data_IF_412684627185
#
_entry.id   IF_412684627185
#
_cell.length_a   1.000
_cell.length_b   1.000
_cell.length_c   1.000
_cell.angle_alpha   90.00
_cell.angle_beta   90.00
_cell.angle_gamma   90.00
#
_symmetry.space_group_name_H-M   'P 1'
#
loop_
_entity.id
_entity.type
_entity.pdbx_description
1 polymer ?
#
# COMPACT_ATOMS: atom_id res chain seq x y z
N UNK A 1 4.59 -27.23 -2.26
CA UNK A 1 4.40 -25.82 -2.00
C UNK A 1 3.78 -25.01 -3.13
N UNK A 2 2.61 -25.13 -3.21
CA UNK A 2 1.65 -24.23 -4.46
C UNK A 2 0.74 -23.62 -3.99
N UNK A 3 0.60 -23.55 -1.89
CA UNK A 3 -1.17 -23.28 -1.98
C UNK A 3 -1.30 -21.87 -2.24
N UNK A 4 -0.30 -20.94 -2.00
CA UNK A 4 0.02 -19.23 -2.09
C UNK A 4 -0.23 -18.50 -3.54
N UNK A 5 0.15 -19.42 -4.42
CA UNK A 5 -0.14 -18.97 -5.85
C UNK A 5 -2.05 -19.13 -6.28
N UNK A 6 -2.19 -20.26 -6.01
CA UNK A 6 -3.43 -20.42 -6.51
C UNK A 6 -4.72 -19.69 -5.72
N UNK A 7 -4.52 -19.56 -4.29
CA UNK A 7 -5.60 -18.42 -3.38
C UNK A 7 -5.72 -17.41 -4.30
N UNK A 8 -4.47 -16.89 -4.49
CA UNK A 8 -4.24 -15.72 -5.01
C UNK A 8 -4.68 -15.52 -6.24
N UNK A 9 -4.67 -16.20 -7.54
CA UNK A 9 -5.92 -16.42 -8.44
C UNK A 9 -7.03 -16.44 -8.09
N UNK A 10 -7.22 -17.22 -7.68
CA UNK A 10 -8.77 -17.56 -6.68
C UNK A 10 -9.31 -16.11 -6.25
N UNK A 11 -8.13 -15.47 -5.46
CA UNK A 11 -8.73 -13.97 -5.01
C UNK A 11 -9.21 -12.84 -6.35
N UNK A 12 -8.15 -12.91 -6.90
CA UNK A 12 -7.92 -12.50 -8.49
C UNK A 12 -9.25 -12.19 -9.19
N UNK A 13 -9.72 -13.68 -9.99
CA UNK A 13 -10.62 -14.20 -10.70
C UNK A 13 -11.77 -13.63 -9.95
N UNK A 14 -12.08 -13.95 -8.58
CA UNK A 14 -13.54 -13.11 -7.91
C UNK A 14 -13.20 -11.22 -7.69
N UNK A 15 -12.55 -10.59 -7.71
CA UNK A 15 -12.15 -9.20 -8.18
C UNK A 15 -12.67 -9.13 -9.51
N UNK A 16 -12.14 -9.53 -10.32
CA UNK A 16 -12.49 -9.84 -12.10
C UNK A 16 -13.55 -9.60 -12.60
N UNK A 17 -14.47 -10.45 -11.53
CA UNK A 17 -16.06 -10.95 -11.90
C UNK A 17 -16.73 -9.95 -11.55
N UNK A 18 -16.78 -8.71 -11.07
CA UNK A 18 -17.55 -8.14 -10.06
C UNK A 18 -16.82 -6.62 -10.02
N UNK A 19 -15.42 -6.40 -10.83
CA UNK A 19 -14.88 -5.05 -11.30
C UNK A 19 -15.46 -3.87 -11.64
N UNK A 20 -16.58 -3.97 -12.72
CA UNK A 20 -16.92 -2.94 -13.61
C UNK A 20 -17.78 -2.70 -12.40
N UNK A 21 -19.16 -3.66 -11.70
CA UNK A 21 -19.42 -2.92 -11.04
C UNK A 21 -19.63 -2.27 -9.70
N UNK A 22 -18.54 -2.76 -9.43
CA UNK A 22 -17.51 -2.35 -8.51
C UNK A 22 -17.14 -1.09 -8.60
N UNK A 23 -17.09 -0.99 -9.57
CA UNK A 23 -16.05 0.80 -9.94
C UNK A 23 -16.86 1.46 -10.64
N UNK A 24 -18.08 0.78 -10.35
CA UNK A 24 -19.20 2.31 -10.38
C UNK A 24 -19.90 2.71 -9.84
N UNK A 25 -20.11 1.56 -8.59
CA UNK A 25 -20.86 2.25 -7.14
C UNK A 25 -19.32 2.97 -6.58
N UNK A 26 -18.34 2.79 -6.70
CA UNK A 26 -17.05 3.12 -6.14
C UNK A 26 -16.79 4.97 -6.32
N UNK A 27 -17.03 4.97 -7.65
CA UNK A 27 -16.95 6.47 -9.00
C UNK A 27 -16.89 7.47 -7.68
N UNK A 28 -18.40 7.52 -7.08
CA UNK A 28 -18.76 8.95 -6.23
C UNK A 28 -18.26 8.52 -4.96
N UNK A 29 -18.03 7.80 -4.34
CA UNK A 29 -18.43 6.70 -2.66
C UNK A 29 -17.36 8.39 -1.96
N UNK A 30 -16.07 8.77 -2.82
CA UNK A 30 -15.02 9.58 -1.82
C UNK A 30 -15.43 10.58 -1.96
N UNK A 31 -16.29 11.41 -2.73
CA UNK A 31 -16.36 12.50 -2.76
C UNK A 31 -17.67 12.93 -1.63
N UNK A 32 -18.71 11.76 -1.47
CA UNK A 32 -19.91 11.48 -0.10
C UNK A 32 -19.20 11.28 0.93
N UNK A 33 -17.96 10.93 1.64
CA UNK A 33 -17.19 10.51 3.12
C UNK A 33 -16.32 11.84 3.29
N UNK A 34 -16.92 12.70 3.97
CA UNK A 34 -16.18 13.75 4.01
C UNK A 34 -14.49 13.88 5.35
N UNK A 35 -15.26 13.02 6.23
CA UNK A 35 -14.49 12.09 7.54
C UNK A 35 -13.03 11.47 6.51
N UNK A 36 -13.29 10.78 5.51
CA UNK A 36 -12.30 9.68 4.76
C UNK A 36 -11.42 10.73 4.20
N UNK A 37 -11.68 11.51 3.56
CA UNK A 37 -11.11 12.44 3.15
C UNK A 37 -10.11 13.17 4.32
N UNK A 38 -10.73 14.40 5.11
CA UNK A 38 -9.86 14.57 6.25
C UNK A 38 -8.99 13.59 6.73
N UNK A 39 -8.69 12.07 7.02
CA UNK A 39 -8.31 11.26 7.18
C UNK A 39 -7.18 11.24 5.53
N UNK A 40 -7.40 11.31 4.74
CA UNK A 40 -5.99 10.94 3.97
C UNK A 40 -5.80 12.49 3.74
N UNK A 41 -6.05 13.82 3.44
CA UNK A 41 -5.43 14.55 3.72
C UNK A 41 -4.14 14.70 4.72
N UNK A 42 -4.83 14.21 6.11
CA UNK A 42 -3.68 14.67 7.23
C UNK A 42 -2.73 13.47 6.93
N UNK A 43 -2.90 12.26 6.73
CA UNK A 43 -1.84 11.27 5.63
C UNK A 43 -1.17 11.65 5.05
N UNK A 44 -1.39 12.46 4.05
CA UNK A 44 -1.08 13.08 3.11
C UNK A 44 0.33 13.97 3.52
N UNK A 45 -0.30 15.15 4.49
CA UNK A 45 0.45 16.08 5.63
C UNK A 45 1.89 15.20 6.06
N UNK A 46 1.20 14.05 7.02
CA UNK A 46 2.31 13.82 7.84
C UNK A 46 3.41 12.55 6.84
N UNK A 47 3.03 12.06 6.02
CA UNK A 47 4.05 11.50 4.91
C UNK A 47 5.30 12.56 4.28
N UNK A 48 4.65 13.39 3.89
CA UNK A 48 5.43 14.73 3.47
C UNK A 48 6.41 15.33 4.23
N UNK A 49 5.93 15.61 5.58
CA UNK A 49 6.40 15.84 6.67
C UNK A 49 7.51 14.63 6.68
N UNK A 50 7.38 13.77 6.76
CA UNK A 50 8.59 12.68 6.62
C UNK A 50 9.54 12.69 5.94
N UNK A 51 9.49 12.97 4.45
CA UNK A 51 10.30 13.38 3.89
C UNK A 51 10.11 11.56 3.16
N UNK A 52 9.35 11.40 3.37
CA UNK A 52 9.29 9.80 2.43
C UNK A 52 9.31 9.76 0.86
N UNK A 53 9.99 9.29 0.52
CA UNK A 53 9.75 9.31 -1.21
C UNK A 53 7.98 8.52 -1.81
N UNK A 54 8.62 7.93 -2.78
CA UNK A 54 6.99 6.79 -3.97
C UNK A 54 6.65 6.35 -2.51
N UNK A 55 5.07 6.63 -2.62
CA UNK A 55 4.20 5.36 -1.38
C UNK A 55 3.46 4.62 -2.49
N UNK A 56 3.58 3.37 -2.11
CA UNK A 56 2.52 2.46 -3.02
C UNK A 56 0.78 2.36 -1.93
N UNK A 57 -0.20 2.40 -2.77
CA UNK A 57 -1.30 2.37 -2.07
C UNK A 57 -1.12 0.59 -2.49
N UNK A 58 -2.01 -0.36 -1.68
CA UNK A 58 -2.24 -1.75 -1.88
C UNK A 58 -4.12 -1.75 -1.79
N UNK A 59 -4.03 -2.93 -2.74
CA UNK A 59 -5.71 -3.06 -2.88
C UNK A 59 -6.33 -1.76 -3.88
N UNK A 60 -5.05 -0.86 -4.92
CA UNK A 60 -6.14 0.54 -5.15
C UNK A 60 -7.12 0.18 -5.86
N UNK A 61 -7.75 -0.83 -5.93
CA UNK A 61 -8.92 -1.26 -6.81
C UNK A 61 -9.05 0.02 -8.30
N UNK A 62 -9.58 0.59 -8.88
CA UNK A 62 -9.79 1.26 -10.08
C UNK A 62 -8.92 2.75 -9.60
N UNK A 63 -8.33 2.93 -8.36
CA UNK A 63 -7.16 3.97 -8.44
C UNK A 63 -7.73 5.47 -8.21
N UNK A 64 -9.74 5.65 -7.36
CA UNK A 64 -9.47 6.97 -7.04
C UNK A 64 -9.20 7.53 -5.78
N UNK A 65 -8.70 6.50 -4.52
CA UNK A 65 -8.00 6.97 -3.64
C UNK A 65 -6.42 7.65 -4.05
N UNK A 66 -5.61 6.81 -5.04
CA UNK A 66 -4.18 6.52 -5.41
C UNK A 66 -4.08 7.96 -6.34
N UNK A 67 -5.38 8.47 -6.70
CA UNK A 67 -5.43 9.47 -7.91
C UNK A 67 -5.55 10.80 -6.69
N UNK A 68 -6.41 10.64 -5.53
CA UNK A 68 -6.82 11.74 -4.38
C UNK A 68 -5.31 12.03 -3.96
N UNK A 69 -4.77 11.03 -3.29
CA UNK A 69 -3.70 10.99 -2.33
C UNK A 69 -2.08 11.66 -3.59
N UNK A 70 -2.82 11.41 -5.27
CA UNK A 70 -1.53 12.34 -5.65
C UNK A 70 -2.40 13.81 -6.01
N UNK A 71 -3.38 14.11 -6.07
CA UNK A 71 -3.83 15.56 -6.01
C UNK A 71 -3.49 16.65 -5.16
N UNK A 72 -3.07 15.78 -3.60
CA UNK A 72 -3.10 16.49 -2.19
C UNK A 72 -1.01 16.30 -2.36
N UNK A 73 -0.65 15.87 -3.18
CA UNK A 73 0.75 16.17 -3.58
C UNK A 73 1.41 14.57 -3.15
N UNK A 74 1.51 13.87 -3.25
CA UNK A 74 2.42 12.53 -3.19
C UNK A 74 2.81 12.25 -4.26
N UNK A 75 3.37 11.44 -3.74
CA UNK A 75 4.28 10.62 -5.27
C UNK A 75 3.67 8.94 -5.02
N UNK A 76 2.76 8.95 -5.59
CA UNK A 76 2.38 7.77 -5.18
C UNK A 76 1.52 6.72 -6.20
N UNK A 77 1.74 5.45 -6.19
CA UNK A 77 0.89 4.35 -7.50
C UNK A 77 0.59 3.66 -6.84
N UNK A 78 -0.60 2.96 -7.69
CA UNK A 78 -1.13 1.58 -6.99
C UNK A 78 -0.83 0.31 -7.33
N UNK A 79 -0.81 -0.30 -6.55
CA UNK A 79 -1.04 -1.80 -6.80
C UNK A 79 -2.23 -2.56 -6.35
N UNK A 80 -2.41 -3.67 -7.04
CA UNK A 80 -3.60 -4.44 -7.18
C UNK A 80 -3.07 -6.07 -7.88
N UNK A 81 -4.27 -6.60 -7.21
CA UNK A 81 -4.31 -8.47 -7.69
C UNK A 81 -4.82 -8.24 -8.80
N UNK A 82 -6.17 -7.70 -8.73
CA UNK A 82 -6.55 -7.80 -10.16
C UNK A 82 -6.36 -6.88 -11.26
N UNK A 83 -5.78 -7.83 -12.41
CA UNK A 83 -5.78 -6.98 -13.74
C UNK A 83 -7.02 -6.21 -14.25
N UNK A 84 -8.01 -7.15 -13.86
CA UNK A 84 -9.20 -5.86 -14.24
C UNK A 84 -9.16 -4.83 -13.77
N UNK A 85 -9.44 -4.09 -12.70
CA UNK A 85 -8.71 -3.32 -11.87
C UNK A 85 -7.69 -2.12 -12.08
N UNK A 86 -6.86 -2.45 -12.32
CA UNK A 86 -5.94 -1.87 -12.67
C UNK A 86 -6.05 -1.36 -13.95
N UNK A 87 -6.60 -2.09 -15.27
CA UNK A 87 -7.14 -1.67 -16.29
C UNK A 87 -7.78 -0.53 -16.24
N UNK A 88 -9.04 -0.86 -15.44
CA UNK A 88 -10.03 0.54 -15.29
C UNK A 88 -9.32 1.42 -14.60
N UNK A 89 -8.32 1.25 -14.18
CA UNK A 89 -7.35 2.43 -13.12
C UNK A 89 -6.58 3.01 -14.10
N UNK A 90 -6.53 2.66 -15.42
CA UNK A 90 -5.14 3.34 -16.66
C UNK A 90 -6.18 4.09 -17.55
N UNK A 91 -7.36 3.38 -18.01
CA UNK A 91 -8.28 4.10 -18.50
C UNK A 91 -8.55 5.58 -17.50
N UNK A 92 -9.00 5.49 -16.43
CA UNK A 92 -9.66 6.32 -15.68
C UNK A 92 -8.93 7.48 -15.30
N UNK A 93 -7.18 7.08 -15.15
CA UNK A 93 -6.06 8.06 -14.77
C UNK A 93 -4.98 7.71 -15.55
N UNK A 94 -4.78 8.30 -16.47
CA UNK A 94 -3.65 7.93 -17.63
C UNK A 94 -2.52 8.35 -17.68
N UNK A 95 -2.33 9.58 -16.34
CA UNK A 95 -1.08 9.69 -15.84
C UNK A 95 -0.53 9.41 -14.70
N UNK A 96 -1.36 8.60 -13.58
CA UNK A 96 -0.94 7.66 -12.56
C UNK A 96 -0.23 6.45 -13.06
N UNK A 97 0.74 6.17 -12.12
CA UNK A 97 1.40 4.55 -12.25
C UNK A 97 0.51 3.67 -11.54
N UNK A 98 0.21 2.87 -12.08
CA UNK A 98 -0.68 1.32 -11.33
C UNK A 98 -0.18 0.10 -12.36
N UNK A 99 -0.08 -0.96 -11.02
CA UNK A 99 0.84 -2.08 -11.74
C UNK A 99 0.11 -3.54 -11.18
N UNK A 100 0.22 -4.44 -11.30
CA UNK A 100 -0.60 -5.71 -10.83
C UNK A 100 0.33 -6.46 -9.81
N UNK A 101 0.00 -6.59 -8.49
CA UNK A 101 1.35 -7.56 -7.81
C UNK A 101 0.10 -7.82 -6.53
N UNK A 102 0.77 -8.70 -5.93
CA UNK A 102 0.41 -9.17 -4.00
C UNK A 102 1.14 -8.67 -3.36
N UNK A 103 0.17 -8.22 -2.61
CA UNK A 103 1.00 -7.57 -1.03
C UNK A 103 2.17 -7.93 -0.61
N UNK A 104 1.83 -9.67 -0.88
CA UNK A 104 2.54 -10.90 -0.58
C UNK A 104 4.12 -11.11 -0.90
N UNK A 105 4.30 -10.13 -2.43
CA UNK A 105 5.28 -10.20 -3.11
C UNK A 105 6.39 -9.27 -2.98
N UNK A 106 5.22 -8.02 -2.40
CA UNK A 106 6.15 -6.71 -2.15
C UNK A 106 7.38 -6.84 -1.17
N UNK A 107 8.90 -6.34 -1.85
CA UNK A 107 9.83 -6.46 -1.27
C UNK A 107 9.83 -5.02 -0.32
N UNK A 108 9.18 -5.11 0.55
CA UNK A 108 9.37 -3.66 1.68
C UNK A 108 10.53 -3.86 2.13
N UNK A 109 11.39 -2.79 1.98
CA UNK A 109 12.26 -2.71 2.56
C UNK A 109 12.02 -2.22 4.24
N UNK A 110 12.33 -2.89 4.98
CA UNK A 110 12.01 -2.57 6.77
C UNK A 110 13.11 -0.62 6.88
N UNK A 111 12.26 0.50 6.63
CA UNK A 111 12.57 1.67 7.03
C UNK A 111 12.46 2.06 8.42
N UNK A 112 12.48 1.93 9.64
CA UNK A 112 11.88 1.83 11.40
C UNK A 112 11.97 3.37 11.57
N UNK A 113 11.12 3.97 9.91
CA UNK A 113 10.85 5.63 10.84
C UNK A 113 10.09 5.76 9.55
N UNK A 114 8.47 6.05 9.49
CA UNK A 114 7.51 6.60 8.88
C UNK A 114 7.61 6.55 7.61
N UNK A 115 6.82 5.98 6.84
CA UNK A 115 6.63 5.38 5.12
C UNK A 115 7.45 3.83 4.69
N UNK A 116 6.16 3.12 4.56
CA UNK A 116 6.41 2.33 3.34
C UNK A 116 7.20 2.45 2.60
N UNK A 117 7.93 2.62 1.92
CA UNK A 117 9.02 2.99 0.56
C UNK A 117 9.19 1.68 -0.06
N UNK A 118 7.88 1.63 -1.21
CA UNK A 118 8.21 0.32 -1.74
C UNK A 118 9.28 0.69 -2.97
N UNK A 119 9.74 0.39 -3.00
CA UNK A 119 10.97 0.48 -4.36
C UNK A 119 10.57 -0.89 -5.35
N UNK A 120 9.58 -0.30 -6.12
CA UNK A 120 9.10 -1.31 -7.35
C UNK A 120 10.08 -1.51 -8.00
N UNK A 121 10.06 -3.26 -8.19
CA UNK A 121 11.25 -3.50 -9.39
C UNK A 121 10.79 -4.56 -9.13
N UNK A 122 8.96 -4.89 -9.72
CA UNK A 122 8.76 -6.18 -10.45
C UNK A 122 9.61 -6.77 -10.71
N UNK A 123 10.17 -7.94 -10.60
CA UNK A 123 11.45 -8.67 -11.30
C UNK A 123 10.90 -9.56 -12.27
N UNK A 124 10.39 -8.76 -13.64
CA UNK A 124 10.06 -9.93 -14.76
C UNK A 124 11.52 -10.17 -15.51
N UNK A 125 11.90 -11.90 -14.88
CA UNK A 125 13.06 -12.37 -15.68
C UNK A 125 13.02 -13.77 -15.25
N UNK A 126 12.73 -15.11 -15.91
CA UNK A 126 12.76 -16.09 -15.99
C UNK A 126 13.87 -17.23 -14.65
N UNK A 127 13.60 -18.03 -14.21
CA UNK A 127 13.40 -18.90 -13.19
C UNK A 127 15.43 -19.30 -13.33
N UNK A 128 16.30 -18.35 -12.38
CA UNK A 128 17.83 -19.04 -12.36
C UNK A 128 17.85 -19.25 -10.88
N UNK A 129 18.57 -20.23 -10.59
CA UNK A 129 18.28 -21.11 -9.32
C UNK A 129 19.61 -20.40 -8.25
N UNK A 130 19.22 -19.82 -6.94
CA UNK A 130 20.17 -19.68 -5.95
C UNK A 130 19.61 -18.88 -5.23
N UNK A 131 19.94 -19.34 -3.92
CA UNK A 131 20.59 -18.56 -2.74
C UNK A 131 18.94 -18.29 -1.26
N UNK A 132 19.42 -19.47 -0.30
CA UNK A 132 19.14 -18.71 1.25
C UNK A 132 19.32 -17.60 1.86
N UNK A 133 18.38 -17.11 3.05
CA UNK A 133 18.85 -16.93 4.14
C UNK A 133 17.70 -17.15 4.70
N UNK A 134 17.29 -17.61 6.01
CA UNK A 134 16.24 -17.53 7.10
C UNK A 134 16.46 -16.06 7.87
N UNK A 135 15.68 -15.11 7.95
CA UNK A 135 15.68 -13.98 9.05
C UNK A 135 14.69 -14.48 9.95
N UNK A 136 14.79 -14.40 11.29
CA UNK A 136 13.80 -14.66 12.68
C UNK A 136 13.26 -13.05 12.76
N UNK A 137 12.16 -12.98 13.21
CA UNK A 137 11.66 -12.19 13.35
C UNK A 137 11.66 -11.51 15.29
N UNK A 138 12.37 -10.51 15.39
CA UNK A 138 13.15 -9.75 16.59
C UNK A 138 11.45 -8.80 17.18
N UNK A 139 10.56 -9.18 17.85
CA UNK A 139 9.74 -8.30 18.44
C UNK A 139 10.18 -7.28 19.52
N UNK A 140 9.74 -5.72 18.68
CA UNK A 140 10.65 -4.92 19.77
C UNK A 140 9.41 -4.90 21.04
N UNK A 141 10.56 -5.05 22.38
CA UNK A 141 9.78 -4.53 23.84
C UNK A 141 9.60 -3.18 23.87
N UNK A 142 8.08 -3.02 24.05
CA UNK A 142 7.71 -1.61 24.39
C UNK A 142 7.81 -0.89 25.95
N UNK A 143 8.45 0.60 26.04
CA UNK A 143 8.85 1.15 26.94
C UNK A 143 8.30 0.93 28.20
N UNK A 144 8.95 0.33 29.11
CA UNK A 144 8.27 0.52 30.10
C UNK A 144 7.77 1.27 31.24
N UNK A 145 6.37 1.65 31.41
CA UNK A 145 6.30 3.35 32.57
C UNK A 145 6.68 3.13 34.19
N UNK A 146 7.89 3.72 34.22
CA UNK A 146 8.09 3.76 36.15
C UNK A 146 9.40 4.08 36.19
N UNK A 147 9.54 5.69 35.62
CA UNK A 147 10.49 6.06 36.42
C UNK A 147 10.59 7.99 36.59
N UNK A 148 9.25 8.75 37.52
CA UNK A 148 9.38 9.93 37.98
C UNK A 148 9.29 9.72 39.26
N UNK A 149 9.82 9.71 40.32
CA UNK A 149 9.75 10.13 41.61
C UNK A 149 11.41 10.59 42.19
N UNK A 150 11.27 11.60 42.56
CA UNK A 150 12.70 11.79 43.36
C UNK A 150 12.87 13.41 42.82
N UNK A 151 12.43 14.21 43.74
CA UNK A 151 12.84 15.52 43.69
C UNK A 151 12.60 16.40 45.08
N UNK A 152 13.83 16.18 45.45
CA UNK A 152 14.11 16.53 47.03
C UNK A 152 13.91 18.29 47.45
N UNK A 153 12.99 18.26 48.12
CA UNK A 153 12.80 19.79 48.96
C UNK A 153 13.98 19.83 49.59
N UNK A 154 14.94 21.14 49.63
CA UNK A 154 15.64 22.27 50.47
C UNK A 154 15.72 23.26 49.83
#
# INVERSE_FOLDING_TARGET
>A
MTRSSSYLTTTADAYDAVAVLYAELARDELAQVPLDRALLAAFAEFVQAAGAGAVAELGCGPGRVTAHLRDLGLDIFGVDLSPVMIDLARETYPDLRFEVGSMNALDVADRRAGGAGVRGRVRGGRPDVAGTSRGRAAVPAGPSPLARTGGSVR
#
